data_IF_742657475219
#
_entry.id   IF_742657475219
#
_cell.length_a   1.000
_cell.length_b   1.000
_cell.length_c   1.000
_cell.angle_alpha   90.00
_cell.angle_beta   90.00
_cell.angle_gamma   90.00
#
_symmetry.space_group_name_H-M   'P 1'
#
loop_
_entity.id
_entity.type
_entity.pdbx_description
1 polymer ?
#
# COMPACT_ATOMS: atom_id res chain seq x y z
N UNK A 1 26.04 7.64 14.27
CA UNK A 1 24.26 8.08 13.32
C UNK A 1 23.56 8.77 14.34
N UNK A 2 24.47 10.11 14.44
CA UNK A 2 23.52 11.35 15.10
C UNK A 2 23.36 12.61 14.80
N UNK A 3 23.01 12.56 13.53
CA UNK A 3 22.19 13.91 13.37
C UNK A 3 21.53 13.90 12.28
N UNK A 4 20.60 12.99 12.83
CA UNK A 4 18.68 13.37 12.05
C UNK A 4 17.99 14.32 13.35
N UNK A 5 18.29 15.36 11.51
CA UNK A 5 17.48 16.31 12.05
C UNK A 5 17.23 17.18 13.18
N UNK A 6 18.41 18.31 13.74
CA UNK A 6 17.75 18.63 14.70
C UNK A 6 16.88 19.75 14.62
N UNK A 7 15.62 19.70 15.61
CA UNK A 7 14.76 20.35 15.12
C UNK A 7 13.18 20.08 14.86
N UNK A 8 13.44 19.11 14.48
CA UNK A 8 11.89 18.81 13.47
C UNK A 8 11.42 17.48 14.52
N UNK A 9 9.80 18.28 14.11
CA UNK A 9 8.98 17.58 15.28
C UNK A 9 8.40 16.15 14.56
N UNK A 10 9.15 15.60 13.51
CA UNK A 10 8.86 14.51 12.45
C UNK A 10 10.27 13.58 13.10
N UNK A 11 10.17 12.65 13.58
CA UNK A 11 11.32 11.51 13.43
C UNK A 11 12.01 10.76 12.05
N UNK A 12 13.16 10.57 11.95
CA UNK A 12 14.15 10.54 10.38
C UNK A 12 13.39 9.05 9.80
N UNK A 13 13.34 8.18 11.16
CA UNK A 13 12.26 6.80 10.67
C UNK A 13 11.21 7.01 9.48
N UNK A 14 10.36 8.23 10.08
CA UNK A 14 9.08 8.50 9.48
C UNK A 14 9.68 9.01 7.74
N UNK A 15 10.68 9.95 7.93
CA UNK A 15 11.11 10.14 6.58
C UNK A 15 11.59 9.37 5.46
N UNK A 16 12.21 8.45 6.23
CA UNK A 16 12.78 7.43 5.47
C UNK A 16 11.48 6.18 4.70
N UNK A 17 10.40 6.25 5.54
CA UNK A 17 9.58 5.59 5.08
C UNK A 17 8.62 6.20 4.42
N UNK A 18 8.76 7.35 4.40
CA UNK A 18 7.87 8.24 3.12
C UNK A 18 7.59 8.15 1.90
N UNK A 19 9.25 7.78 0.84
CA UNK A 19 9.14 6.95 -0.42
C UNK A 19 8.08 5.68 -0.53
N UNK A 20 7.96 4.83 0.45
CA UNK A 20 7.25 3.88 0.41
C UNK A 20 5.56 4.06 0.66
N UNK A 21 5.47 4.64 1.45
CA UNK A 21 4.11 5.56 1.75
C UNK A 21 3.22 5.83 0.51
N UNK A 22 3.88 6.79 -0.23
CA UNK A 22 3.50 7.23 -1.06
C UNK A 22 3.11 6.82 -2.44
N UNK A 23 4.20 5.42 -3.23
CA UNK A 23 3.81 4.57 -3.68
C UNK A 23 2.58 3.67 -3.45
N UNK A 24 2.71 3.31 -1.86
CA UNK A 24 1.40 2.71 -1.75
C UNK A 24 -0.29 3.00 -1.96
N UNK A 25 0.18 4.20 -1.60
CA UNK A 25 -1.31 5.37 -1.84
C UNK A 25 -1.55 5.63 -3.10
N UNK A 26 -0.48 5.86 -4.31
CA UNK A 26 -0.55 5.87 -5.28
C UNK A 26 -0.81 4.23 -6.29
N UNK A 27 -0.62 3.11 -5.80
CA UNK A 27 -1.07 2.44 -6.36
C UNK A 27 -2.54 2.24 -6.08
N UNK A 28 -3.04 1.70 -4.36
CA UNK A 28 -4.00 1.78 -3.57
C UNK A 28 -5.22 2.66 -4.52
N UNK A 29 -4.90 3.92 -4.67
CA UNK A 29 -5.49 5.35 -5.28
C UNK A 29 -5.60 4.59 -6.85
N UNK A 30 -4.93 4.02 -7.63
CA UNK A 30 -4.49 3.94 -8.83
C UNK A 30 -5.07 3.13 -9.41
N UNK A 31 -4.99 1.70 -9.02
CA UNK A 31 -5.72 0.24 -9.10
C UNK A 31 -6.94 -0.10 -8.50
N UNK A 32 -7.41 0.44 -7.38
CA UNK A 32 -8.81 0.56 -6.97
C UNK A 32 -8.97 -0.43 -6.00
N UNK A 33 -10.39 -1.21 -5.80
CA UNK A 33 -11.03 -2.53 -5.13
C UNK A 33 -10.71 -3.54 -6.26
N UNK A 34 -9.99 -4.62 -5.61
CA UNK A 34 -10.23 -6.09 -6.29
C UNK A 34 -11.21 -6.42 -6.52
N UNK A 35 -12.21 -6.63 -7.45
CA UNK A 35 -13.48 -7.59 -8.03
C UNK A 35 -13.25 -9.17 -7.89
N UNK A 36 -13.97 -9.62 -6.98
CA UNK A 36 -13.73 -11.41 -6.57
C UNK A 36 -14.86 -11.61 -8.65
N UNK A 37 -14.64 -12.43 -8.80
CA UNK A 37 -15.43 -13.27 -10.26
C UNK A 37 -16.56 -13.37 -9.59
N UNK A 38 -16.91 -13.64 -10.83
CA UNK A 38 -18.62 -14.18 -10.39
C UNK A 38 -19.03 -15.59 -10.42
N UNK A 39 -17.60 -16.42 -10.84
CA UNK A 39 -17.68 -17.38 -11.03
C UNK A 39 -16.69 -17.98 -9.18
N UNK A 40 -17.09 -16.82 -8.36
CA UNK A 40 -16.28 -17.90 -6.86
C UNK A 40 -17.39 -18.48 -6.23
N UNK A 41 -17.34 -19.36 -5.95
CA UNK A 41 -18.76 -20.31 -5.36
C UNK A 41 -19.17 -21.17 -6.03
N UNK A 42 -19.40 -21.07 -7.34
CA UNK A 42 -19.68 -21.85 -8.92
C UNK A 42 -19.43 -23.08 -8.67
N UNK A 43 -19.59 -24.39 -8.69
CA UNK A 43 -18.79 -25.14 -9.24
C UNK A 43 -18.86 -25.50 -10.52
N UNK A 44 -18.31 -26.25 -11.04
CA UNK A 44 -17.85 -26.92 -12.65
C UNK A 44 -19.23 -28.00 -12.95
N UNK A 45 -19.96 -28.14 -13.98
CA UNK A 45 -20.51 -29.14 -14.32
C UNK A 45 -20.13 -29.52 -15.70
N UNK A 46 -20.01 -30.93 -15.49
CA UNK A 46 -19.08 -31.38 -16.85
C UNK A 46 -20.28 -32.54 -17.12
N UNK A 47 -20.83 -32.33 -18.46
CA UNK A 47 -22.14 -33.06 -19.16
C UNK A 47 -20.99 -34.64 -19.48
#
# INVERSE_FOLDING_TARGET
SVLGIIGSPVPSDFMLMLPYVVTIFAVAGLVGVSRAPAADGTPYIKS
#
